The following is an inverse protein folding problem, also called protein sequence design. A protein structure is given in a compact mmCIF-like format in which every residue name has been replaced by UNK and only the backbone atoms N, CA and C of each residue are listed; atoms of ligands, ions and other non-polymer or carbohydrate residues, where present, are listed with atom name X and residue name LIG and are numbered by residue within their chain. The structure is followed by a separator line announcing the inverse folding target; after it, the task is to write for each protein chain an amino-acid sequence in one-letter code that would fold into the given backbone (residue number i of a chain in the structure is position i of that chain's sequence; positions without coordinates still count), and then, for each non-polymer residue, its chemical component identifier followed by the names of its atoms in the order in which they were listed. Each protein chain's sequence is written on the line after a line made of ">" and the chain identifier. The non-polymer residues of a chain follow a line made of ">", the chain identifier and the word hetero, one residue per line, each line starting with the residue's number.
data_IF_547671936939
#
_entry.id   IF_547671936939
#
_cell.length_a   1.000
_cell.length_b   1.000
_cell.length_c   1.000
_cell.angle_alpha   90.00
_cell.angle_beta   90.00
_cell.angle_gamma   90.00
#
_symmetry.space_group_name_H-M   'P 1'
#
loop_
_entity.id
_entity.type
_entity.pdbx_description
1 polymer ?
#
# COMPACT_ATOMS: atom_id res chain seq x y z
N UNK A 1 20.28 0.99 -10.26
CA UNK A 1 20.04 0.70 -8.42
C UNK A 1 19.00 0.87 -8.72
N UNK A 2 17.78 0.21 -8.25
CA UNK A 2 16.93 1.10 -7.39
C UNK A 2 16.75 1.84 -5.64
N UNK A 3 16.00 2.58 -5.74
CA UNK A 3 16.23 3.10 -4.57
C UNK A 3 15.74 2.27 -3.55
N UNK A 4 16.17 2.19 -1.74
CA UNK A 4 15.12 1.66 -0.82
C UNK A 4 14.03 2.06 -1.27
N UNK A 5 13.29 3.33 -1.47
CA UNK A 5 12.07 3.70 -1.35
C UNK A 5 11.15 2.56 -2.28
N UNK A 6 12.12 2.69 -3.66
CA UNK A 6 11.46 1.98 -5.05
C UNK A 6 11.57 0.40 -4.46
N UNK A 7 12.12 -0.04 -3.97
CA UNK A 7 11.89 -1.64 -3.37
C UNK A 7 10.78 -1.14 -2.27
N UNK A 8 10.78 -0.72 -1.15
CA UNK A 8 9.76 -0.87 -0.08
C UNK A 8 7.82 -0.58 -1.00
N UNK A 9 8.10 0.28 -1.87
CA UNK A 9 6.67 0.63 -2.94
C UNK A 9 6.95 -0.69 -3.85
N UNK A 10 7.53 -1.23 -4.61
CA UNK A 10 7.38 -2.32 -5.43
C UNK A 10 6.92 -3.80 -4.70
N UNK A 11 7.42 -3.39 -3.04
CA UNK A 11 7.09 -4.66 -2.02
C UNK A 11 5.28 -4.61 -1.92
N UNK A 12 4.85 -3.62 -1.72
CA UNK A 12 3.93 -2.76 -0.93
C UNK A 12 2.94 -2.91 -2.87
N UNK A 13 2.97 -3.23 -3.76
CA UNK A 13 2.45 -3.03 -4.92
C UNK A 13 1.97 -4.63 -4.97
N UNK A 14 3.15 -5.91 -4.75
CA UNK A 14 3.46 -6.97 -5.37
C UNK A 14 2.59 -7.47 -3.95
N UNK A 15 2.36 -7.07 -2.86
CA UNK A 15 1.52 -7.34 -1.90
C UNK A 15 0.23 -6.83 -2.04
N UNK A 16 -0.47 -6.26 -2.60
CA UNK A 16 -1.46 -5.80 -2.50
C UNK A 16 -2.95 -6.36 -2.96
N UNK A 17 -2.04 -8.01 -3.42
CA UNK A 17 -3.30 -8.90 -3.86
C UNK A 17 -3.89 -9.83 -2.46
N UNK A 18 -2.71 -9.67 -1.38
CA UNK A 18 -2.95 -10.26 -0.24
C UNK A 18 -4.45 -9.93 1.30
N UNK A 19 -3.94 -10.41 2.09
CA UNK A 19 -4.99 -10.15 3.30
C UNK A 19 -5.01 -8.13 3.32
N UNK A 20 -5.77 -7.36 3.85
CA UNK A 20 -4.97 -6.25 4.24
C UNK A 20 -4.61 -6.15 5.60
N UNK A 21 -5.29 -7.56 6.74
CA UNK A 21 -4.25 -7.78 8.29
C UNK A 21 -2.62 -7.90 7.70
N UNK A 22 -2.12 -8.72 6.79
CA UNK A 22 -1.25 -9.05 6.31
C UNK A 22 -0.16 -7.97 5.85
N UNK A 23 -0.57 -7.00 5.21
CA UNK A 23 0.25 -5.74 4.62
C UNK A 23 0.52 -4.87 5.67
N UNK A 24 -0.73 -4.68 6.86
CA UNK A 24 -0.32 -3.81 8.01
C UNK A 24 0.57 -4.71 8.90
N UNK A 25 0.90 -5.74 8.73
CA UNK A 25 1.75 -6.77 9.53
C UNK A 25 3.04 -5.67 9.11
N UNK A 26 3.12 -5.58 7.76
CA UNK A 26 4.35 -5.46 7.32
C UNK A 26 5.09 -4.00 6.67
N UNK A 27 3.74 -3.12 6.76
CA UNK A 27 4.02 -1.92 6.51
C UNK A 27 3.26 -1.01 7.43
N UNK A 28 4.10 0.33 7.43
CA UNK A 28 3.61 1.71 8.30
C UNK A 28 3.47 2.79 7.61
N UNK A 29 2.12 2.81 7.40
CA UNK A 29 1.47 4.48 6.19
C UNK A 29 1.98 5.58 6.86
N UNK A 30 2.37 6.48 6.41
CA UNK A 30 2.49 7.67 6.73
C UNK A 30 2.16 8.76 6.01
N UNK A 31 1.65 10.17 6.50
CA UNK A 31 0.76 11.18 5.48
C UNK A 31 1.23 12.55 6.35
N UNK A 32 2.31 13.20 5.51
CA UNK A 32 2.86 14.34 6.21
C UNK A 32 3.74 14.19 7.59
N UNK A 33 4.82 13.04 7.20
CA UNK A 33 5.23 12.46 8.55
C UNK A 33 4.66 11.96 10.06
N UNK A 34 3.05 12.13 9.72
CA UNK A 34 2.20 11.49 10.82
C UNK A 34 1.39 10.18 10.77
N UNK A 35 1.55 9.00 11.38
CA UNK A 35 1.36 7.54 11.19
C UNK A 35 -0.34 7.35 11.40
N UNK A 36 -0.58 7.28 9.62
CA UNK A 36 -1.89 6.54 9.65
C UNK A 36 -2.40 5.64 11.41
N UNK A 37 -3.92 5.89 11.59
CA UNK A 37 -4.35 5.00 12.27
C UNK A 37 -5.08 3.84 11.27
N UNK A 38 -5.20 2.45 11.77
CA UNK A 38 -5.44 1.71 11.45
C UNK A 38 -6.64 1.83 10.27
N UNK A 39 -7.55 2.40 10.60
CA UNK A 39 -8.46 2.67 9.73
C UNK A 39 -8.10 3.73 8.43
N UNK A 40 -7.51 4.70 8.65
CA UNK A 40 -6.90 5.36 7.56
C UNK A 40 -6.22 4.56 6.71
N UNK A 41 -5.34 3.00 7.29
CA UNK A 41 -4.35 2.66 6.34
C UNK A 41 -5.07 1.72 5.76
N UNK A 42 -5.92 1.21 6.25
CA UNK A 42 -7.30 -0.15 5.71
C UNK A 42 -7.64 0.67 4.43
N UNK A 43 -8.31 1.94 4.45
CA UNK A 43 -8.95 2.92 3.39
C UNK A 43 -7.83 3.08 2.27
N UNK A 44 -6.72 3.44 2.66
CA UNK A 44 -5.65 3.84 1.84
C UNK A 44 -5.17 2.75 1.14
N UNK A 45 -5.15 1.21 1.83
CA UNK A 45 -4.97 0.17 0.53
C UNK A 45 -6.18 -0.31 -0.12
N UNK A 46 -7.11 -0.10 0.51
CA UNK A 46 -8.52 -0.21 -0.24
C UNK A 46 -8.31 1.00 -1.75
N UNK A 47 -8.22 2.02 -1.38
CA UNK A 47 -7.87 2.86 -2.72
C UNK A 47 -6.43 2.75 -3.81
N UNK A 48 -5.46 1.98 -2.75
CA UNK A 48 -4.21 1.68 -4.07
C UNK A 48 -4.91 0.34 -4.69
N UNK A 49 -6.05 -0.57 -4.33
CA UNK A 49 -6.62 -1.80 -4.98
C UNK A 49 -7.51 -1.61 -5.88
N UNK A 50 -8.02 -0.44 -5.78
CA UNK A 50 -9.39 0.32 -6.59
C UNK A 50 -8.60 1.50 -7.98
N UNK A 51 -7.51 1.77 -7.68
CA UNK A 51 -6.42 2.30 -8.66
C UNK A 51 -5.77 0.94 -9.78
N UNK A 52 -5.62 0.10 -8.83
CA UNK A 52 -4.91 -0.65 -9.46
C UNK A 52 -5.64 -1.17 -10.68
N UNK A 53 -7.06 -1.67 -10.39
CA UNK A 53 -8.11 -2.33 -11.01
C UNK A 53 -8.75 -1.55 -12.00
N UNK A 54 -8.25 -0.04 -11.92
CA UNK A 54 -8.80 0.62 -12.97
C UNK A 54 -7.67 0.90 -14.02
N UNK A 55 -6.55 0.97 -13.58
CA UNK A 55 -5.14 1.12 -14.33
C UNK A 55 -5.28 -0.58 -15.28
N UNK A 56 -6.07 -1.82 -15.20
CA UNK A 56 -6.13 -3.02 -15.80
C UNK A 56 -7.10 -3.09 -16.39
N UNK A 57 -8.21 -2.21 -16.59
CA UNK A 57 -9.27 -1.86 -17.29
C UNK A 57 -9.37 -1.47 -18.33
N UNK A 58 -8.98 -2.21 -19.42
CA UNK A 58 -8.99 -2.09 -20.70
C UNK A 58 -9.63 -0.78 -21.95
#
# INVERSE_FOLDING_TARGET
>A
MLGKVDMEVQQLVDMLHLDVEEILRQFHFTFEGKRLTEAESIRFIMYLREELEKKNDP
#
